data_IF_734888647775
#
_entry.id   IF_734888647775
#
_cell.length_a   1.000
_cell.length_b   1.000
_cell.length_c   1.000
_cell.angle_alpha   90.00
_cell.angle_beta   90.00
_cell.angle_gamma   90.00
#
_symmetry.space_group_name_H-M   'P 1'
#
loop_
_entity.id
_entity.type
_entity.pdbx_description
1 polymer ?
#
# COMPACT_ATOMS: atom_id res chain seq x y z
N UNK A 1 -14.93 23.61 11.74
CA UNK A 1 -15.44 22.55 10.77
C UNK A 1 -14.64 21.91 9.85
N UNK A 2 -13.37 21.67 10.78
CA UNK A 2 -12.56 21.21 10.22
C UNK A 2 -12.61 19.24 10.41
N UNK A 3 -13.85 18.98 10.53
CA UNK A 3 -13.80 17.22 10.93
C UNK A 3 -14.69 16.93 9.33
N UNK A 4 -15.01 17.99 8.72
CA UNK A 4 -15.54 17.27 7.24
C UNK A 4 -14.77 17.05 6.10
N UNK A 5 -13.48 17.33 6.34
CA UNK A 5 -12.38 17.49 5.04
C UNK A 5 -11.52 16.16 4.81
N UNK A 6 -11.44 16.53 6.68
CA UNK A 6 -10.53 15.41 7.41
C UNK A 6 -11.16 13.77 6.94
N UNK A 7 -12.83 13.32 6.88
CA UNK A 7 -13.10 12.53 6.76
C UNK A 7 -13.20 12.37 5.47
N UNK A 8 -12.33 13.09 4.03
CA UNK A 8 -12.62 13.26 2.74
C UNK A 8 -11.34 12.62 2.06
N UNK A 9 -10.57 12.80 2.91
CA UNK A 9 -8.86 12.77 2.99
C UNK A 9 -8.94 11.31 3.43
N UNK A 10 -9.26 10.96 4.34
CA UNK A 10 -8.90 9.53 4.90
C UNK A 10 -9.78 8.61 4.00
N UNK A 11 -10.93 9.01 3.15
CA UNK A 11 -11.95 8.49 2.43
C UNK A 11 -10.59 8.22 1.20
N UNK A 12 -10.00 9.00 0.45
CA UNK A 12 -9.05 9.40 -0.58
C UNK A 12 -8.00 8.24 -0.33
N UNK A 13 -8.09 8.64 0.83
CA UNK A 13 -6.46 7.49 1.62
C UNK A 13 -6.61 5.95 1.68
N UNK A 14 -8.09 5.50 2.02
CA UNK A 14 -8.71 4.21 1.75
C UNK A 14 -8.71 3.92 0.35
N UNK A 15 -9.12 4.82 -0.47
CA UNK A 15 -9.37 4.29 -1.83
C UNK A 15 -8.20 4.28 -2.49
N UNK A 16 -6.99 4.83 -2.17
CA UNK A 16 -5.82 4.70 -3.13
C UNK A 16 -5.12 3.36 -2.27
N UNK A 17 -5.01 3.07 -0.59
CA UNK A 17 -4.32 1.74 -0.68
C UNK A 17 -5.39 0.48 -1.16
N UNK A 18 -6.32 0.43 -1.47
CA UNK A 18 -6.97 -0.52 -2.31
C UNK A 18 -6.54 -0.46 -3.65
N UNK A 19 -6.42 0.62 -4.48
CA UNK A 19 -5.73 0.81 -5.75
C UNK A 19 -4.48 -0.16 -5.32
N UNK A 20 -3.94 0.22 -4.40
CA UNK A 20 -2.31 -0.14 -4.48
C UNK A 20 -2.33 -2.04 -4.69
N UNK A 21 -3.62 -2.33 -4.05
CA UNK A 21 -3.69 -4.26 -4.38
C UNK A 21 -4.08 -4.26 -5.62
N UNK A 22 -4.49 -3.67 -6.59
CA UNK A 22 -4.69 -4.00 -7.91
C UNK A 22 -3.08 -3.28 -8.61
N UNK A 23 -2.99 -2.24 -8.38
CA UNK A 23 -1.85 -1.49 -9.22
C UNK A 23 -0.33 -2.37 -9.15
N UNK A 24 0.04 -2.18 -10.26
CA UNK A 24 1.76 -2.95 -10.22
C UNK A 24 2.73 -2.39 -9.75
N UNK A 25 3.63 -2.51 -8.54
CA UNK A 25 4.99 -0.61 -8.17
C UNK A 25 5.86 -1.31 -8.94
N UNK A 26 6.40 -2.15 -9.43
CA UNK A 26 7.05 -2.40 -10.02
C UNK A 26 7.06 -3.94 -11.54
N UNK A 27 8.08 -3.21 -12.51
CA UNK A 27 7.74 -4.56 -13.53
C UNK A 27 9.28 -4.90 -13.58
N UNK A 28 9.12 -6.10 -13.51
CA UNK A 28 10.52 -6.65 -13.34
C UNK A 28 10.37 -8.35 -13.78
N UNK A 29 11.81 -8.64 -14.38
CA UNK A 29 11.97 -9.84 -14.87
C UNK A 29 12.43 -10.85 -13.66
N UNK A 30 12.20 -11.68 -13.31
CA UNK A 30 12.16 -12.65 -12.18
C UNK A 30 13.31 -14.12 -12.59
N UNK A 31 14.37 -14.47 -12.54
CA UNK A 31 14.67 -15.58 -13.30
C UNK A 31 14.47 -16.70 -11.89
N UNK A 32 13.41 -17.63 -12.79
CA UNK A 32 13.34 -18.63 -12.08
C UNK A 32 14.27 -19.80 -12.21
N UNK A 33 14.45 -20.87 -11.55
CA UNK A 33 15.28 -22.00 -11.55
C UNK A 33 15.65 -22.60 -13.06
N UNK A 34 14.77 -22.28 -13.47
CA UNK A 34 14.81 -23.04 -15.42
C UNK A 34 15.71 -21.60 -16.24
N UNK A 35 16.16 -20.46 -15.47
CA UNK A 35 16.65 -19.65 -16.35
C UNK A 35 15.61 -18.68 -17.60
N UNK A 36 14.25 -19.46 -17.54
CA UNK A 36 13.44 -18.07 -17.77
C UNK A 36 13.00 -17.13 -17.29
N UNK A 37 12.79 -15.99 -18.15
CA UNK A 37 13.02 -14.70 -18.07
C UNK A 37 10.90 -14.32 -18.01
N UNK A 38 10.44 -14.79 -16.56
CA UNK A 38 9.15 -14.17 -16.72
C UNK A 38 9.04 -12.37 -16.39
N UNK A 39 8.51 -11.76 -17.33
CA UNK A 39 8.18 -10.11 -16.98
C UNK A 39 6.74 -10.81 -16.72
N UNK A 40 7.17 -10.54 -15.24
CA UNK A 40 5.80 -10.12 -13.94
C UNK A 40 5.89 -8.96 -13.58
N UNK A 41 4.56 -8.14 -13.09
CA UNK A 41 4.12 -6.93 -12.46
C UNK A 41 4.03 -7.30 -11.11
N UNK A 42 5.48 -6.80 -10.47
CA UNK A 42 5.23 -6.54 -8.76
C UNK A 42 4.25 -6.08 -8.39
N UNK A 43 3.00 -6.50 -8.19
CA UNK A 43 1.68 -6.56 -7.91
C UNK A 43 1.45 -6.55 -6.27
N UNK A 44 1.11 -5.97 -5.28
CA UNK A 44 0.64 -6.43 -3.60
C UNK A 44 0.01 -7.60 -3.71
N UNK A 45 -0.57 -8.18 -4.47
CA UNK A 45 -1.24 -9.30 -4.77
C UNK A 45 0.17 -10.81 -4.87
N UNK A 46 1.26 -10.31 -5.40
CA UNK A 46 2.18 -11.36 -5.60
C UNK A 46 3.41 -12.02 -4.18
N UNK A 47 2.57 -11.65 -3.00
CA UNK A 47 2.93 -11.99 -1.68
C UNK A 47 2.12 -11.46 -0.58
N UNK A 48 1.83 -12.96 -0.10
CA UNK A 48 0.78 -13.11 0.74
C UNK A 48 0.70 -12.06 1.56
N UNK A 49 1.42 -11.69 2.59
CA UNK A 49 2.59 -11.11 3.75
C UNK A 49 2.13 -9.68 3.22
N UNK A 50 2.30 -8.97 2.12
CA UNK A 50 2.08 -7.87 1.67
C UNK A 50 0.72 -7.72 1.39
N UNK A 51 -0.07 -8.40 0.51
CA UNK A 51 -1.10 -8.40 0.03
C UNK A 51 -2.09 -8.08 1.98
N UNK A 52 -1.91 -9.09 2.62
CA UNK A 52 -2.64 -8.73 4.33
C UNK A 52 -2.39 -7.75 4.60
N UNK A 53 -1.08 -7.40 4.41
CA UNK A 53 -0.63 -5.66 5.46
C UNK A 53 -1.61 -4.83 4.72
N UNK A 54 -1.53 -4.52 3.49
CA UNK A 54 -2.07 -3.28 2.43
C UNK A 54 -3.43 -3.49 2.77
N UNK A 55 -4.50 -4.71 2.38
CA UNK A 55 -5.76 -5.08 2.98
C UNK A 55 -5.89 -4.35 4.73
N UNK A 56 -4.98 -4.72 5.68
CA UNK A 56 -5.65 -4.43 7.16
C UNK A 56 -5.48 -2.66 6.93
N UNK A 57 -4.26 -2.57 6.42
CA UNK A 57 -4.45 -0.77 6.12
C UNK A 57 -5.67 0.06 5.83
N UNK A 58 -5.85 -0.53 4.24
CA UNK A 58 -7.61 0.33 4.01
C UNK A 58 -8.27 -0.35 4.79
N UNK A 59 -8.29 -1.52 5.56
CA UNK A 59 -9.94 -1.49 5.94
C UNK A 59 -9.24 -0.43 7.63
N UNK A 60 -7.90 -0.46 8.00
CA UNK A 60 -7.79 0.45 9.06
C UNK A 60 -8.22 1.91 8.89
N UNK A 61 -7.91 2.13 8.06
CA UNK A 61 -8.28 3.67 7.18
C UNK A 61 -10.15 3.65 7.29
N UNK A 62 -10.72 2.98 6.71
CA UNK A 62 -12.12 2.70 6.71
C UNK A 62 -12.56 2.93 8.50
N UNK A 63 -11.97 1.72 9.10
CA UNK A 63 -12.30 2.39 10.35
C UNK A 63 -12.45 3.66 11.22
N UNK A 64 -11.08 4.45 11.18
CA UNK A 64 -10.81 5.82 11.64
C UNK A 64 -11.48 6.98 10.97
N UNK A 65 -12.44 6.38 9.78
CA UNK A 65 -13.55 7.14 9.63
C UNK A 65 -14.71 6.99 10.41
N UNK A 66 -14.86 6.49 10.62
CA UNK A 66 -16.51 6.09 11.52
C UNK A 66 -16.00 5.96 12.91
N UNK A 67 -14.81 6.19 13.20
CA UNK A 67 -14.30 6.79 14.67
C UNK A 67 -14.39 8.46 14.90
N UNK A 68 -15.01 8.86 14.03
CA UNK A 68 -15.49 10.86 13.84
C UNK A 68 -15.37 11.16 15.57
N UNK A 69 -16.19 9.89 16.33
CA UNK A 69 -16.47 11.13 17.84
C UNK A 69 -15.52 11.00 18.52
N UNK A 70 -14.58 9.98 18.49
CA UNK A 70 -12.77 10.43 19.18
C UNK A 70 -11.88 10.33 18.45
N UNK A 71 -12.05 12.04 18.81
CA UNK A 71 -11.21 12.77 18.00
C UNK A 71 -9.39 12.47 18.54
N UNK A 72 -9.62 12.36 19.84
CA UNK A 72 -8.03 11.49 20.27
C UNK A 72 -7.42 10.24 19.50
N UNK A 73 -8.73 9.25 19.79
CA UNK A 73 -8.16 8.14 19.05
C UNK A 73 -8.11 8.24 17.51
N UNK A 74 -8.63 9.01 16.69
CA UNK A 74 -8.63 9.47 15.58
C UNK A 74 -7.19 9.22 14.82
N UNK A 75 -7.25 10.48 15.65
CA UNK A 75 -5.48 11.00 15.25
C UNK A 75 -3.88 10.22 15.47
N UNK A 76 -4.26 9.49 16.86
CA UNK A 76 -3.40 8.22 16.72
C UNK A 76 -3.74 7.12 16.28
N UNK A 77 -4.86 6.96 15.56
CA UNK A 77 -5.01 5.54 14.99
C UNK A 77 -4.26 5.83 13.33
N UNK A 78 -4.41 7.39 12.60
CA UNK A 78 -3.72 7.89 11.68
C UNK A 78 -2.90 7.70 11.54
N UNK A 79 -2.40 8.02 12.73
CA UNK A 79 -0.69 7.98 12.91
C UNK A 79 0.19 6.74 13.03
N UNK A 80 -0.70 5.74 13.68
CA UNK A 80 -0.50 4.09 13.13
C UNK A 80 -0.66 3.81 12.15
N UNK A 81 -1.76 4.37 10.86
CA UNK A 81 -1.92 3.98 9.54
C UNK A 81 -0.35 4.45 9.18
N UNK A 82 -0.22 5.81 9.35
CA UNK A 82 0.70 6.03 8.57
C UNK A 82 2.17 5.74 8.44
N UNK A 83 2.62 5.21 9.76
CA UNK A 83 3.77 4.44 10.50
C UNK A 83 3.28 3.00 9.71
N UNK A 84 2.40 2.72 9.45
CA UNK A 84 2.26 1.03 8.80
C UNK A 84 2.31 1.42 7.29
N UNK A 85 2.21 2.43 6.78
CA UNK A 85 2.58 3.27 5.08
C UNK A 85 4.16 3.11 4.78
N UNK A 86 4.37 3.40 6.11
CA UNK A 86 5.83 3.80 6.01
C UNK A 86 6.97 2.30 5.64
N UNK A 87 5.83 1.02 6.68
CA UNK A 87 6.73 -0.24 6.55
C UNK A 87 6.00 -0.70 5.42
N UNK A 88 4.78 -0.89 4.62
CA UNK A 88 4.46 -1.24 3.73
C UNK A 88 5.80 -0.78 2.19
N UNK A 89 5.83 0.39 2.37
CA UNK A 89 6.81 0.81 1.55
C UNK A 89 8.34 -0.11 1.70
N UNK A 90 8.49 0.09 2.76
CA UNK A 90 9.78 -0.89 2.96
C UNK A 90 9.64 -2.13 2.29
N UNK A 91 8.80 -2.66 2.98
CA UNK A 91 8.31 -4.34 2.19
C UNK A 91 8.37 -4.38 0.80
N UNK A 92 7.61 -3.56 -0.13
CA UNK A 92 8.06 -3.02 -1.44
C UNK A 92 9.20 -3.07 -2.04
N UNK A 93 9.97 -2.08 -0.97
CA UNK A 93 11.71 -2.29 -1.85
C UNK A 93 12.08 -3.46 -1.59
N UNK A 94 12.01 -4.36 -0.63
CA UNK A 94 12.80 -5.45 -0.43
C UNK A 94 12.50 -6.23 -1.11
N UNK A 95 11.07 -6.41 -1.48
CA UNK A 95 10.61 -7.15 -2.37
C UNK A 95 11.10 -6.93 -4.12
N UNK A 96 11.31 -5.52 -4.09
CA UNK A 96 12.02 -4.83 -5.51
C UNK A 96 13.53 -5.70 -5.48
N UNK A 97 14.37 -5.62 -4.54
CA UNK A 97 15.49 -6.05 -4.46
C UNK A 97 16.14 -7.55 -5.08
N UNK A 98 14.45 -8.59 -5.04
CA UNK A 98 14.50 -10.23 -5.70
C UNK A 98 14.48 -9.59 -7.00
N UNK A 99 14.35 -8.53 -7.54
CA UNK A 99 14.29 -8.11 -9.22
C UNK A 99 16.02 -8.15 -9.87
N UNK A 100 15.85 -9.03 -10.95
CA UNK A 100 17.57 -8.71 -11.63
C UNK A 100 17.70 -7.78 -12.17
N UNK A 101 16.41 -7.52 -13.03
CA UNK A 101 16.10 -6.18 -14.11
C UNK A 101 14.64 -5.76 -13.93
N UNK A 102 14.22 -4.44 -14.17
CA UNK A 102 12.74 -3.96 -14.29
C UNK A 102 12.41 -2.70 -14.08
N UNK A 103 11.74 -2.07 -14.37
CA UNK A 103 11.53 -0.33 -14.42
C UNK A 103 10.22 0.02 -13.20
N UNK A 104 10.39 0.75 -12.44
CA UNK A 104 9.57 1.17 -11.99
C UNK A 104 8.02 2.00 -12.15
N UNK A 105 7.36 0.97 -11.93
CA UNK A 105 5.38 1.00 -12.63
C UNK A 105 5.26 3.20 -12.34
N UNK A 106 4.42 3.69 -13.51
CA UNK A 106 3.67 4.96 -13.24
C UNK A 106 3.16 5.25 -11.94
N UNK A 107 2.47 3.84 -11.59
CA UNK A 107 1.53 3.92 -10.45
C UNK A 107 2.67 3.31 -8.84
N UNK A 108 3.29 3.93 -9.16
CA UNK A 108 4.52 3.64 -7.73
C UNK A 108 4.85 4.71 -6.73
N UNK A 109 4.09 5.56 -7.22
CA UNK A 109 3.56 6.85 -6.22
C UNK A 109 2.60 6.52 -5.23
N UNK A 110 1.36 5.56 -5.79
CA UNK A 110 0.47 5.01 -5.37
C UNK A 110 0.46 4.36 -3.91
N UNK A 111 1.79 3.34 -3.94
CA UNK A 111 2.18 3.15 -2.82
C UNK A 111 2.61 3.88 -1.51
N UNK A 112 2.69 4.97 -1.50
CA UNK A 112 2.95 5.95 -0.49
C UNK A 112 2.00 6.57 0.40
N UNK A 113 0.42 6.52 0.20
CA UNK A 113 -0.68 6.59 0.37
C UNK A 113 -0.77 5.84 1.98
#
# INVERSE_FOLDING_TARGET
MIQRIQSVWLLLAAAACFLTLTLPFYYGNVVQEDQTRLYEPLTAMSNIWLRILTFLLGIGIVVIIFLFKDRKLQVKLTILALVLSIVNIVMFFNLTKLFVEGSFALTSPIVFT
#
